data_IF_728169622643
#
_entry.id   IF_728169622643
#
_cell.length_a   1.000
_cell.length_b   1.000
_cell.length_c   1.000
_cell.angle_alpha   90.00
_cell.angle_beta   90.00
_cell.angle_gamma   90.00
#
_symmetry.space_group_name_H-M   'P 1'
#
loop_
_entity.id
_entity.type
_entity.pdbx_description
1 polymer ?
#
# COMPACT_ATOMS: atom_id res chain seq x y z
N UNK A 1 -5.28 0.62 32.60
CA UNK A 1 -5.43 -0.64 31.29
C UNK A 1 -5.71 -1.20 31.37
N UNK A 2 -5.47 -0.45 31.86
CA UNK A 2 -6.03 -1.06 31.37
C UNK A 2 -6.00 -0.89 30.74
N UNK A 3 -5.57 -0.74 30.44
CA UNK A 3 -6.06 -0.93 29.75
C UNK A 3 -6.35 -1.02 28.84
N UNK A 4 -5.82 -0.85 29.04
CA UNK A 4 -6.21 -1.22 28.78
C UNK A 4 -6.73 -1.84 27.49
N UNK A 5 -6.23 -1.34 28.71
CA UNK A 5 -6.45 -1.86 27.82
C UNK A 5 -6.92 -2.07 27.43
N UNK A 6 -7.06 -1.31 27.29
CA UNK A 6 -7.08 -2.31 26.04
C UNK A 6 -6.85 -2.71 25.87
N UNK A 7 -6.65 -2.39 26.04
CA UNK A 7 -7.28 -2.94 25.24
C UNK A 7 -7.11 -3.60 24.80
N UNK A 8 -7.50 -3.30 24.98
CA UNK A 8 -7.08 -4.05 24.02
C UNK A 8 -7.45 -4.09 23.47
N UNK A 9 -7.62 -3.60 23.68
CA UNK A 9 -7.72 -4.19 22.67
C UNK A 9 -7.94 -4.72 22.26
N UNK A 10 -7.92 -4.97 22.30
CA UNK A 10 -7.92 -5.12 21.52
C UNK A 10 -8.35 -5.50 20.66
N UNK A 11 -8.13 -4.99 21.31
CA UNK A 11 -8.19 -5.48 20.03
C UNK A 11 -8.09 -6.11 19.41
N UNK A 12 -8.48 -5.73 19.77
CA UNK A 12 -8.57 -6.05 18.91
C UNK A 12 -8.57 -6.50 18.34
N UNK A 13 -8.23 -6.20 18.29
CA UNK A 13 -8.09 -6.52 17.45
C UNK A 13 -8.12 -6.57 17.14
N UNK A 14 -8.33 -6.38 17.63
CA UNK A 14 -7.50 -6.41 17.03
C UNK A 14 -7.36 -5.16 15.23
N UNK A 15 -8.76 -5.29 14.41
CA UNK A 15 -8.40 -4.31 13.79
C UNK A 15 -7.43 -3.07 13.48
N UNK A 16 -6.47 -3.04 12.43
CA UNK A 16 -5.30 -2.06 12.62
C UNK A 16 -6.20 -0.60 12.10
N UNK A 17 -5.64 0.16 12.48
CA UNK A 17 -6.39 1.61 11.88
C UNK A 17 -5.21 2.20 11.23
N UNK A 18 -6.37 2.90 9.92
CA UNK A 18 -5.72 4.10 8.70
C UNK A 18 -4.51 4.71 9.35
N UNK A 19 -3.46 4.46 8.69
CA UNK A 19 -2.52 5.45 9.28
C UNK A 19 -2.02 6.91 8.05
N UNK A 20 -0.95 7.61 8.06
CA UNK A 20 -0.62 8.47 7.15
C UNK A 20 0.87 7.82 6.73
N UNK A 21 1.19 7.55 5.53
CA UNK A 21 2.42 7.62 4.39
C UNK A 21 2.91 8.69 4.06
N UNK A 22 4.43 9.24 3.88
CA UNK A 22 4.97 10.68 3.54
C UNK A 22 5.04 9.65 2.21
N UNK A 23 4.74 10.19 1.17
CA UNK A 23 5.31 9.80 -0.35
C UNK A 23 6.82 10.22 -0.43
N UNK A 24 7.75 9.63 -0.62
CA UNK A 24 9.46 9.72 -0.39
C UNK A 24 10.23 10.39 -2.26
N UNK A 25 9.44 10.12 -2.93
CA UNK A 25 9.48 10.17 -4.33
C UNK A 25 8.98 10.49 -4.97
N UNK A 26 9.07 10.45 -6.36
CA UNK A 26 7.98 11.02 -7.43
C UNK A 26 7.64 9.92 -8.55
N UNK A 27 7.84 9.04 -8.13
CA UNK A 27 7.55 7.77 -8.96
C UNK A 27 5.90 7.81 -9.46
N UNK A 28 4.95 8.52 -7.95
CA UNK A 28 3.21 8.37 -8.32
C UNK A 28 3.02 9.87 -8.98
N UNK A 29 4.02 10.74 -9.39
CA UNK A 29 3.04 11.75 -9.68
C UNK A 29 2.67 11.68 -11.56
N UNK A 30 1.85 12.24 -11.64
CA UNK A 30 1.96 13.83 -10.93
C UNK A 30 0.27 13.46 -10.19
N UNK A 31 -0.14 12.40 -9.79
CA UNK A 31 -1.43 12.12 -8.61
C UNK A 31 -1.06 12.30 -7.36
N UNK A 32 0.31 12.12 -7.47
CA UNK A 32 0.65 11.80 -5.72
C UNK A 32 2.16 12.56 -5.74
N UNK A 33 2.23 13.77 -5.15
CA UNK A 33 3.61 14.57 -5.59
C UNK A 33 4.42 14.13 -4.14
N UNK A 34 5.79 13.95 -4.72
CA UNK A 34 6.86 13.94 -3.69
C UNK A 34 6.70 14.28 -2.10
N UNK A 35 6.41 13.93 -1.06
CA UNK A 35 6.49 15.29 -0.26
C UNK A 35 5.29 14.92 0.03
N UNK A 36 4.10 14.65 -0.23
CA UNK A 36 2.86 14.49 0.22
C UNK A 36 2.24 13.50 1.00
N UNK A 37 1.37 13.37 1.92
CA UNK A 37 0.57 12.79 2.79
C UNK A 37 -0.36 11.98 2.00
N UNK A 38 -0.55 10.67 2.36
CA UNK A 38 -1.70 9.57 2.03
C UNK A 38 -2.20 8.85 3.27
N UNK A 39 -2.99 8.82 3.31
CA UNK A 39 -3.51 7.97 4.14
C UNK A 39 -3.87 6.20 3.51
N UNK A 40 -3.57 5.61 4.39
CA UNK A 40 -3.49 4.19 4.04
C UNK A 40 -4.47 3.32 4.79
N UNK A 41 -5.29 2.66 4.28
CA UNK A 41 -6.05 1.23 4.95
C UNK A 41 -5.21 0.29 5.11
N UNK A 42 -5.37 -0.30 6.66
CA UNK A 42 -4.39 -1.43 6.29
C UNK A 42 -5.37 -2.87 6.26
N UNK A 43 -5.44 -3.03 5.02
CA UNK A 43 -6.47 -4.31 4.36
C UNK A 43 -5.85 -5.05 3.65
N UNK A 44 -6.03 -5.97 3.54
CA UNK A 44 -4.78 -7.18 3.14
C UNK A 44 -5.47 -7.91 1.79
N UNK A 45 -5.98 -7.18 0.72
CA UNK A 45 -6.34 -7.35 -0.57
C UNK A 45 -6.95 -6.00 -1.09
N UNK A 46 -6.59 -6.35 -2.28
CA UNK A 46 -7.03 -4.98 -3.35
C UNK A 46 -7.33 -5.19 -4.58
N UNK A 47 -8.10 -4.38 -5.46
CA UNK A 47 -9.01 -4.37 -6.83
C UNK A 47 -8.09 -3.69 -7.46
N UNK A 48 -8.19 -3.78 -8.94
CA UNK A 48 -7.49 -3.78 -9.94
C UNK A 48 -7.79 -2.48 -10.10
N UNK A 49 -6.35 -1.91 -10.24
CA UNK A 49 -6.87 -0.30 -10.40
C UNK A 49 -6.35 0.62 -9.05
N UNK A 50 -6.60 -0.22 -7.79
CA UNK A 50 -6.21 0.35 -6.52
C UNK A 50 -4.71 1.09 -6.67
N UNK A 51 -4.82 2.13 -5.62
CA UNK A 51 -3.47 2.21 -5.33
C UNK A 51 -2.94 1.85 -4.04
N UNK A 52 -2.04 0.98 -3.91
CA UNK A 52 -1.36 -0.07 -3.15
C UNK A 52 -0.23 0.22 -1.89
N UNK A 53 -0.19 -0.06 -1.19
CA UNK A 53 1.43 0.14 -0.35
C UNK A 53 1.71 -1.25 0.20
N UNK A 54 2.47 -1.81 -0.55
CA UNK A 54 2.13 -3.50 -1.02
C UNK A 54 4.13 -3.66 -0.56
N UNK A 55 4.53 -4.75 -0.01
CA UNK A 55 5.65 -5.10 0.04
C UNK A 55 5.89 -6.68 -0.33
N UNK A 56 6.95 -6.46 -1.32
CA UNK A 56 7.32 -7.37 -2.14
C UNK A 56 9.04 -7.15 -2.75
N UNK A 57 9.52 -8.51 -2.41
CA UNK A 57 10.89 -8.87 -2.50
C UNK A 57 11.85 -8.16 -1.73
N UNK A 58 11.20 -7.86 -0.37
CA UNK A 58 11.75 -7.26 0.94
C UNK A 58 11.77 -5.92 0.99
N UNK A 59 11.14 -5.22 -0.16
CA UNK A 59 10.77 -3.78 -0.20
C UNK A 59 9.06 -3.55 -0.48
N UNK A 60 9.25 -2.00 0.08
CA UNK A 60 7.44 -1.88 0.13
C UNK A 60 7.70 -0.45 -0.71
N UNK A 61 6.69 -0.66 -1.47
CA UNK A 61 6.07 0.45 -2.79
C UNK A 61 4.74 0.59 -2.32
N UNK A 62 4.74 2.28 -2.79
CA UNK A 62 3.53 2.14 -3.05
C UNK A 62 3.43 2.62 -4.52
N UNK A 63 2.62 1.87 -5.37
CA UNK A 63 2.44 1.85 -6.65
C UNK A 63 0.92 1.95 -6.83
N UNK A 64 0.45 1.63 -7.77
CA UNK A 64 -0.96 1.03 -8.50
C UNK A 64 -0.82 -0.28 -8.97
N UNK A 65 -2.11 -0.89 -8.16
CA UNK A 65 -1.81 -2.43 -8.14
C UNK A 65 -2.30 -2.32 -9.89
N UNK A 66 -2.42 -3.15 -10.84
CA UNK A 66 -2.86 -3.40 -11.78
C UNK A 66 -2.76 -5.28 -12.03
N UNK A 67 -4.32 -5.26 -12.71
CA UNK A 67 -4.15 -6.87 -13.37
C UNK A 67 -4.36 -6.48 -14.89
N UNK A 68 -3.39 -7.78 -15.62
CA UNK A 68 -3.73 -7.87 -16.93
C UNK A 68 -3.45 -9.33 -17.24
N UNK A 69 -4.56 -9.66 -17.56
CA UNK A 69 -4.91 -11.49 -17.67
C UNK A 69 -4.81 -12.42 -15.89
N UNK A 70 -3.81 -13.04 -16.50
CA UNK A 70 -3.17 -13.86 -15.44
C UNK A 70 -1.57 -13.32 -14.38
N UNK A 71 -1.58 -11.92 -15.02
CA UNK A 71 -0.65 -11.35 -14.21
C UNK A 71 -0.83 -10.34 -13.42
N UNK A 72 0.38 -9.45 -12.60
CA UNK A 72 0.02 -9.11 -11.82
C UNK A 72 0.78 -7.79 -11.77
N UNK A 73 1.09 -6.89 -11.83
CA UNK A 73 1.62 -5.48 -12.10
C UNK A 73 1.67 -4.62 -10.85
N UNK A 74 2.31 -3.64 -10.43
CA UNK A 74 2.83 -2.21 -9.27
C UNK A 74 3.32 -1.50 -10.79
N UNK A 75 2.16 -0.10 -10.99
CA UNK A 75 2.28 0.57 -11.62
C UNK A 75 2.98 1.54 -11.51
N UNK A 76 3.98 2.33 -11.67
CA UNK A 76 4.28 3.70 -10.97
C UNK A 76 3.66 4.56 -12.44
N UNK A 77 3.47 5.77 -11.78
CA UNK A 77 2.13 6.57 -12.86
C UNK A 77 3.65 7.65 -13.60
N UNK A 78 4.12 7.60 -13.14
CA UNK A 78 5.42 8.44 -13.70
C UNK A 78 6.28 7.26 -14.45
N UNK A 79 6.20 7.63 -15.62
CA UNK A 79 7.04 6.39 -16.50
C UNK A 79 8.21 6.32 -16.27
N UNK A 80 8.81 7.25 -15.82
CA UNK A 80 10.76 7.28 -15.61
C UNK A 80 11.16 5.96 -14.85
N UNK A 81 9.63 5.08 -14.24
CA UNK A 81 10.19 4.51 -12.75
C UNK A 81 9.59 3.08 -13.97
N UNK A 82 10.10 1.79 -13.71
CA UNK A 82 9.95 0.62 -14.20
C UNK A 82 8.54 -0.35 -13.90
N UNK A 83 8.02 -0.82 -14.17
CA UNK A 83 6.02 -1.76 -14.23
C UNK A 83 7.42 -2.68 -13.15
N UNK A 84 6.43 -3.49 -12.18
CA UNK A 84 7.24 -4.74 -11.44
C UNK A 84 6.13 -5.45 -11.96
N UNK A 85 6.81 -6.49 -11.93
CA UNK A 85 6.01 -7.82 -12.23
C UNK A 85 6.28 -8.42 -11.00
N UNK A 86 4.19 -8.76 -10.63
CA UNK A 86 4.69 -10.01 -9.42
C UNK A 86 4.43 -11.10 -9.47
N UNK A 87 5.87 -11.70 -9.60
CA UNK A 87 5.28 -13.20 -10.15
C UNK A 87 6.42 -13.80 -8.86
N UNK A 88 5.90 -13.57 -7.92
CA UNK A 88 5.80 -14.17 -6.50
C UNK A 88 5.75 -13.82 -5.41
N UNK A 89 5.34 -14.46 -4.01
CA UNK A 89 4.27 -14.20 -3.10
C UNK A 89 4.77 -12.13 -3.08
N UNK A 90 3.76 -11.60 -2.15
CA UNK A 90 4.03 -10.69 -1.84
C UNK A 90 2.35 -10.22 -0.64
N UNK A 91 3.00 -9.23 -0.18
CA UNK A 91 2.46 -8.82 0.69
C UNK A 91 1.57 -7.44 0.65
N UNK A 92 -0.32 -7.00 0.50
CA UNK A 92 -0.63 -5.71 0.54
C UNK A 92 -0.49 -5.74 2.08
N UNK A 93 -0.31 -4.29 2.10
CA UNK A 93 -0.56 -4.09 3.63
C UNK A 93 -1.21 -2.54 3.63
N UNK A 94 -2.04 -2.70 2.35
CA UNK A 94 -2.83 -1.51 2.99
C UNK A 94 -3.08 -0.88 1.39
N UNK A 95 -4.49 -0.33 1.27
CA UNK A 95 -4.90 0.58 0.29
C UNK A 95 -5.07 2.28 0.03
N UNK A 96 -4.56 2.81 -0.46
CA UNK A 96 -4.35 4.69 -0.12
C UNK A 96 -6.19 4.82 -0.59
N UNK A 97 -6.67 5.62 0.94
CA UNK A 97 -7.97 5.97 0.55
C UNK A 97 -7.91 7.59 0.80
#
# INVERSE_FOLDING_TARGET
MNKEDLNDIESNCGASEPFALQVTDNSMEPEFSQGCIVIVDPVGQCNNGQYVFVEYDGVRWFRQYTEKGSKKYLIALNNLYPNILLDQSYDILGIII
#
